data_IF_145561152700
#
_entry.id   IF_145561152700
#
_cell.length_a   1.000
_cell.length_b   1.000
_cell.length_c   1.000
_cell.angle_alpha   90.00
_cell.angle_beta   90.00
_cell.angle_gamma   90.00
#
_symmetry.space_group_name_H-M   'P 1'
#
loop_
_entity.id
_entity.type
_entity.pdbx_description
1 polymer ?
#
# COMPACT_ATOMS: atom_id res chain seq x y z
N UNK A 1 -1.11 -18.63 21.10
CA UNK A 1 -0.65 -19.28 19.79
C UNK A 1 0.11 -17.80 19.27
N UNK A 2 1.52 -17.39 18.77
CA UNK A 2 2.34 -16.34 18.59
C UNK A 2 2.14 -16.14 16.58
N UNK A 3 1.71 -14.75 16.78
CA UNK A 3 1.24 -14.86 15.30
C UNK A 3 2.65 -15.27 14.54
N UNK A 4 2.49 -15.79 13.40
CA UNK A 4 2.66 -16.50 12.27
C UNK A 4 3.16 -15.07 11.59
N UNK A 5 4.58 -14.40 12.14
CA UNK A 5 5.75 -13.54 11.49
C UNK A 5 5.94 -13.84 10.06
N UNK A 6 4.91 -13.56 8.94
CA UNK A 6 5.36 -13.40 7.41
C UNK A 6 6.73 -13.14 7.37
N UNK A 7 7.40 -13.77 7.18
CA UNK A 7 8.94 -13.67 6.44
C UNK A 7 8.86 -12.36 5.85
N UNK A 8 9.37 -11.60 6.47
CA UNK A 8 9.31 -10.16 5.99
C UNK A 8 9.19 -9.99 4.83
N UNK A 9 8.40 -9.89 4.20
CA UNK A 9 8.05 -9.04 2.70
C UNK A 9 8.91 -9.17 1.74
N UNK A 10 9.59 -9.94 0.56
CA UNK A 10 10.12 -10.15 0.03
C UNK A 10 10.94 -8.87 -0.19
N UNK A 11 10.69 -7.56 -0.23
CA UNK A 11 11.01 -6.38 -0.54
C UNK A 11 11.55 -5.63 0.55
N UNK A 12 11.16 -5.87 1.74
CA UNK A 12 11.80 -5.39 3.03
C UNK A 12 13.24 -6.50 3.09
N UNK A 13 13.43 -7.73 2.96
CA UNK A 13 14.37 -8.11 2.86
C UNK A 13 15.33 -8.12 1.21
N UNK A 14 14.96 -7.63 0.61
CA UNK A 14 15.32 -6.92 -0.62
C UNK A 14 16.28 -5.52 -1.06
N UNK A 15 15.55 -5.16 0.09
CA UNK A 15 15.59 -2.95 0.04
C UNK A 15 15.84 -3.26 1.36
N UNK A 16 16.14 -3.62 2.25
CA UNK A 16 16.21 -3.18 4.04
C UNK A 16 18.43 -3.28 4.15
N UNK A 17 19.07 -3.90 3.57
CA UNK A 17 20.15 -3.41 3.50
C UNK A 17 20.60 -2.79 2.50
N UNK A 18 21.42 -1.42 2.29
CA UNK A 18 22.13 -1.04 1.16
C UNK A 18 22.27 -1.94 0.02
N UNK A 19 23.11 -2.68 0.68
CA UNK A 19 23.78 -3.19 -0.92
C UNK A 19 22.95 -4.26 -1.69
N UNK A 20 21.75 -4.60 -1.15
CA UNK A 20 21.16 -5.27 -1.48
C UNK A 20 19.77 -4.22 -2.65
N UNK A 21 19.37 -3.28 -1.72
CA UNK A 21 18.83 -2.09 -2.16
C UNK A 21 19.33 -1.55 -3.90
N UNK A 22 20.85 -1.56 -3.52
CA UNK A 22 21.08 -0.57 -5.16
C UNK A 22 21.26 -2.34 -6.34
N UNK A 23 21.44 -3.45 -5.44
CA UNK A 23 21.00 -4.37 -6.41
C UNK A 23 19.96 -4.76 -7.26
N UNK A 24 18.66 -4.79 -6.35
CA UNK A 24 17.49 -4.91 -6.76
C UNK A 24 17.09 -3.53 -7.18
N UNK A 25 18.00 -2.14 -7.16
CA UNK A 25 17.22 -0.96 -7.94
C UNK A 25 17.99 -1.34 -9.30
N UNK A 26 19.46 -1.65 -9.67
CA UNK A 26 19.57 -2.21 -10.51
C UNK A 26 18.89 -3.04 -11.13
N UNK A 27 18.19 -4.37 -10.88
CA UNK A 27 17.83 -4.95 -11.50
C UNK A 27 16.05 -4.65 -12.10
N UNK A 28 16.01 -3.60 -11.51
CA UNK A 28 14.51 -2.98 -11.45
C UNK A 28 14.13 -2.04 -12.89
N UNK A 29 15.33 -1.11 -12.66
CA UNK A 29 15.84 -0.35 -13.84
C UNK A 29 16.22 -1.39 -15.37
N UNK A 30 17.01 -2.31 -14.91
CA UNK A 30 17.30 -3.20 -16.43
C UNK A 30 16.11 -3.61 -16.96
N UNK A 31 15.67 -4.11 -16.30
CA UNK A 31 14.17 -4.62 -16.83
C UNK A 31 13.25 -3.94 -17.11
N UNK A 32 13.51 -2.35 -17.49
CA UNK A 32 12.93 -1.48 -18.20
C UNK A 32 11.50 -0.64 -17.44
N UNK A 33 12.07 0.54 -17.61
CA UNK A 33 10.79 1.72 -16.59
C UNK A 33 10.63 2.36 -17.35
N UNK A 34 9.38 3.27 -17.67
CA UNK A 34 9.21 4.90 -17.90
C UNK A 34 9.06 5.24 -16.66
N UNK A 35 9.35 6.92 -17.19
CA UNK A 35 8.79 7.75 -15.96
C UNK A 35 7.65 7.84 -15.53
N UNK A 36 6.85 8.26 -14.30
CA UNK A 36 5.71 8.41 -13.98
C UNK A 36 5.59 9.73 -13.35
N UNK A 37 4.35 10.53 -14.02
CA UNK A 37 4.29 11.03 -13.09
C UNK A 37 2.49 11.38 -12.28
N UNK A 38 3.01 11.52 -11.31
CA UNK A 38 2.14 11.60 -10.23
C UNK A 38 1.44 12.99 -9.86
N UNK A 39 -0.07 13.38 -10.44
CA UNK A 39 -0.13 14.26 -10.00
C UNK A 39 -0.23 15.01 -8.52
N UNK A 40 -0.17 16.61 -8.87
CA UNK A 40 0.34 16.53 -6.95
C UNK A 40 1.95 16.56 -6.14
N UNK A 41 2.42 15.72 -6.74
CA UNK A 41 3.81 15.25 -6.65
C UNK A 41 5.12 16.17 -7.73
N UNK A 42 5.23 17.03 -6.66
CA UNK A 42 7.06 17.82 -7.53
C UNK A 42 8.02 17.16 -7.00
N UNK A 43 8.20 16.40 -7.78
CA UNK A 43 9.62 15.70 -7.75
C UNK A 43 10.99 16.31 -7.22
N UNK A 44 11.15 16.08 -6.45
CA UNK A 44 12.70 16.89 -6.12
C UNK A 44 13.80 16.38 -6.94
N UNK A 45 14.64 17.51 -6.98
CA UNK A 45 15.75 17.17 -7.08
C UNK A 45 16.45 15.39 -6.96
N UNK A 46 17.09 15.15 -8.33
CA UNK A 46 18.11 13.88 -7.85
C UNK A 46 17.08 12.76 -7.91
N UNK A 47 15.97 12.73 -7.74
CA UNK A 47 14.69 11.74 -7.95
C UNK A 47 14.08 11.76 -9.24
N UNK A 48 13.19 10.08 -9.08
CA UNK A 48 12.96 10.04 -10.48
C UNK A 48 11.88 9.27 -9.81
N UNK A 49 10.47 8.80 -10.35
CA UNK A 49 9.67 8.37 -9.98
C UNK A 49 9.02 7.33 -10.98
N UNK A 50 9.09 5.85 -11.49
CA UNK A 50 9.60 4.95 -12.34
C UNK A 50 8.45 3.85 -12.27
N UNK A 51 7.62 3.70 -13.31
CA UNK A 51 6.96 2.75 -13.56
C UNK A 51 7.40 1.40 -13.83
N UNK A 52 7.23 0.26 -13.41
CA UNK A 52 7.76 -1.11 -14.09
C UNK A 52 6.97 -0.79 -15.83
N UNK A 53 7.29 -1.47 -16.83
CA UNK A 53 6.79 -1.65 -17.69
C UNK A 53 6.23 -2.61 -18.01
N UNK A 54 6.90 -3.95 -17.13
CA UNK A 54 5.97 -5.49 -16.99
C UNK A 54 4.75 -5.89 -15.96
N UNK A 55 5.18 -4.66 -15.06
CA UNK A 55 4.07 -4.77 -13.56
C UNK A 55 3.61 -3.41 -13.72
N UNK A 56 2.35 -3.70 -12.12
CA UNK A 56 1.93 -2.27 -11.33
C UNK A 56 3.00 -1.98 -10.42
N UNK A 57 4.30 -2.11 -10.47
CA UNK A 57 5.23 -2.00 -9.91
C UNK A 57 5.77 -0.35 -9.60
N UNK A 58 5.90 0.94 -9.04
CA UNK A 58 6.58 2.28 -8.89
C UNK A 58 7.31 2.21 -7.80
N UNK A 59 8.70 2.97 -8.19
CA UNK A 59 9.71 2.93 -6.88
C UNK A 59 10.19 4.08 -7.50
N UNK A 60 10.31 5.02 -6.46
CA UNK A 60 10.67 6.35 -6.21
C UNK A 60 12.54 6.23 -6.11
N UNK A 61 13.14 6.54 -6.90
CA UNK A 61 14.55 6.14 -7.10
C UNK A 61 15.75 7.62 -7.30
N UNK A 62 16.69 7.06 -6.60
CA UNK A 62 17.39 8.35 -6.24
C UNK A 62 18.84 7.98 -6.53
N UNK A 63 20.21 8.47 -6.29
CA UNK A 63 21.62 8.55 -6.52
C UNK A 63 22.00 8.25 -5.09
N UNK A 64 22.94 7.14 -4.80
CA UNK A 64 23.38 7.33 -3.44
C UNK A 64 24.63 6.53 -3.51
N UNK A 65 25.55 7.66 -3.40
CA UNK A 65 26.99 7.24 -3.81
C UNK A 65 27.28 6.50 -5.32
N UNK A 66 27.09 7.80 -5.98
CA UNK A 66 26.94 7.13 -7.50
C UNK A 66 25.96 5.94 -7.92
N UNK A 67 25.38 4.83 -6.91
CA UNK A 67 24.81 4.22 -7.19
C UNK A 67 23.32 4.19 -7.41
N UNK A 68 22.11 3.95 -7.99
CA UNK A 68 21.07 3.69 -8.00
C UNK A 68 20.38 3.28 -6.49
N UNK A 69 19.39 3.66 -6.07
CA UNK A 69 18.85 3.25 -4.27
C UNK A 69 16.94 3.81 -4.54
N UNK A 70 16.74 2.62 -4.44
CA UNK A 70 14.81 2.78 -4.18
C UNK A 70 15.07 3.32 -3.01
N UNK A 71 13.93 4.63 -2.45
CA UNK A 71 13.69 5.54 -1.42
C UNK A 71 12.43 4.69 -1.49
N UNK A 72 11.39 4.68 -1.92
CA UNK A 72 9.80 4.11 -2.00
C UNK A 72 9.49 3.10 -3.01
N UNK A 73 8.82 2.03 -2.80
CA UNK A 73 8.26 1.28 -3.53
C UNK A 73 6.99 1.14 -3.29
N UNK A 74 6.09 0.92 -3.96
CA UNK A 74 4.87 -0.08 -3.97
C UNK A 74 4.68 -0.76 -5.25
N UNK A 75 4.43 -1.91 -4.73
CA UNK A 75 3.17 -2.50 -5.83
C UNK A 75 1.92 -3.11 -5.58
N UNK A 76 0.73 -2.88 -6.86
CA UNK A 76 -0.57 -3.18 -6.82
C UNK A 76 -0.72 -4.26 -7.62
N UNK A 77 -2.14 -4.73 -7.17
CA UNK A 77 -2.55 -5.61 -7.64
C UNK A 77 -4.09 -5.18 -7.63
N UNK A 78 -4.48 -5.65 -9.28
CA UNK A 78 -6.06 -5.04 -9.28
C UNK A 78 -7.40 -6.19 -9.38
N UNK A 79 -8.08 -6.12 -8.98
CA UNK A 79 -9.41 -7.34 -9.42
C UNK A 79 -10.62 -6.29 -8.92
N UNK A 80 -11.83 -7.37 -8.88
CA UNK A 80 -13.26 -6.61 -9.54
C UNK A 80 -13.97 -7.21 -8.19
N UNK A 81 -13.54 -8.42 -7.56
CA UNK A 81 -14.42 -8.96 -6.61
C UNK A 81 -15.09 -8.53 -5.57
N UNK A 82 -14.28 -7.89 -4.69
CA UNK A 82 -14.49 -7.25 -3.39
C UNK A 82 -15.84 -5.37 -3.77
N UNK A 83 -15.16 -5.03 -5.06
CA UNK A 83 -16.06 -3.66 -5.33
C UNK A 83 -16.80 -3.75 -6.60
N UNK A 84 -17.30 -4.71 -6.59
CA UNK A 84 -17.62 -4.43 -8.39
C UNK A 84 -18.79 -3.56 -8.23
N UNK A 85 -18.91 -2.85 -9.68
CA UNK A 85 -18.48 -2.70 -10.59
C UNK A 85 -17.27 -1.61 -10.85
N UNK A 86 -16.66 -1.36 -9.95
CA UNK A 86 -15.82 0.17 -9.91
C UNK A 86 -14.40 -0.42 -10.18
N UNK A 87 -14.22 -1.97 -9.10
CA UNK A 87 -13.02 -2.22 -9.67
C UNK A 87 -11.84 -1.90 -8.50
N UNK A 88 -10.87 -2.79 -7.75
CA UNK A 88 -10.29 -2.50 -6.97
C UNK A 88 -8.85 -2.65 -6.84
N UNK A 89 -8.21 -1.45 -6.07
CA UNK A 89 -7.17 -2.01 -5.86
C UNK A 89 -6.62 -2.03 -4.67
N UNK A 90 -5.81 -3.75 -4.59
CA UNK A 90 -4.96 -4.16 -3.34
C UNK A 90 -3.42 -3.67 -3.15
N UNK A 91 -3.07 -3.29 -2.19
CA UNK A 91 -1.70 -3.12 -1.92
C UNK A 91 -1.13 -3.93 -2.17
N UNK A 92 -0.23 -5.13 -3.05
CA UNK A 92 0.07 -6.12 -2.35
C UNK A 92 1.52 -6.03 -1.74
N UNK A 93 2.27 -4.68 -1.60
CA UNK A 93 3.57 -4.66 -1.34
C UNK A 93 3.96 -2.81 -1.24
N UNK A 94 4.17 -2.79 0.16
CA UNK A 94 4.79 -1.47 0.10
C UNK A 94 6.54 -0.96 0.73
N UNK A 95 7.13 -0.61 0.60
CA UNK A 95 8.83 -0.57 1.19
C UNK A 95 8.73 1.32 1.08
N UNK A 96 9.29 1.61 2.12
CA UNK A 96 9.84 3.01 2.43
C UNK A 96 11.60 2.78 2.98
N UNK A 97 12.31 3.37 2.55
CA UNK A 97 13.58 3.75 3.37
C UNK A 97 13.49 3.84 4.73
N UNK A 98 14.35 3.42 5.58
CA UNK A 98 14.46 3.47 6.62
C UNK A 98 15.59 4.91 6.75
N UNK A 99 16.02 4.87 5.90
CA UNK A 99 17.56 6.34 5.90
C UNK A 99 16.59 7.49 6.18
N UNK A 100 16.69 8.42 6.70
CA UNK A 100 16.72 9.77 7.26
C UNK A 100 16.43 10.86 6.31
N UNK A 101 17.92 10.61 5.72
CA UNK A 101 18.06 12.03 4.43
C UNK A 101 16.98 11.71 3.71
N UNK A 102 16.14 10.70 3.18
CA UNK A 102 15.06 10.74 1.98
C UNK A 102 13.69 10.89 2.75
N UNK A 103 13.19 11.06 4.13
CA UNK A 103 12.48 10.88 4.65
C UNK A 103 11.61 11.95 4.38
N UNK A 104 12.08 13.62 4.25
CA UNK A 104 11.13 14.77 3.62
C UNK A 104 11.14 14.17 2.56
N UNK A 105 10.91 13.84 1.57
CA UNK A 105 10.99 13.38 0.47
C UNK A 105 9.81 12.10 0.18
N UNK A 106 9.92 11.41 0.68
CA UNK A 106 9.00 10.49 0.46
C UNK A 106 7.77 10.68 1.58
N UNK A 107 7.60 11.98 2.96
CA UNK A 107 6.81 12.30 3.22
C UNK A 107 5.51 12.49 2.38
N UNK A 108 4.25 12.31 3.22
CA UNK A 108 2.78 12.55 2.17
C UNK A 108 3.04 11.86 0.66
N UNK A 109 4.13 11.19 0.37
CA UNK A 109 4.10 10.74 -1.34
C UNK A 109 2.72 9.27 -0.81
N UNK A 110 2.79 8.77 0.17
CA UNK A 110 1.61 7.69 0.20
C UNK A 110 -0.07 7.77 -0.36
N UNK A 111 0.04 8.87 0.30
CA UNK A 111 -1.30 9.77 0.06
C UNK A 111 -1.73 10.66 -0.97
N UNK A 112 -0.70 11.17 -1.76
CA UNK A 112 -0.72 11.52 -2.53
C UNK A 112 -0.86 10.31 -3.85
N UNK A 113 0.05 9.09 -3.52
CA UNK A 113 -0.25 7.98 -4.36
C UNK A 113 -1.34 7.52 -4.25
N UNK A 114 -2.15 7.32 -3.67
CA UNK A 114 -3.62 6.52 -3.09
C UNK A 114 -4.48 6.93 -3.64
N UNK A 115 -4.55 8.64 -3.61
CA UNK A 115 -5.50 9.72 -4.13
C UNK A 115 -5.31 9.32 -5.18
N UNK A 116 -4.36 9.26 -6.39
CA UNK A 116 -3.72 8.74 -7.67
C UNK A 116 -5.02 7.68 -7.74
N UNK A 117 -4.58 6.47 -7.30
CA UNK A 117 -4.96 5.10 -7.40
C UNK A 117 -6.21 5.52 -7.31
N UNK A 118 -7.40 6.21 -6.12
CA UNK A 118 -8.87 6.57 -5.83
C UNK A 118 -9.65 7.34 -6.87
N UNK A 119 -8.88 7.72 -7.79
CA UNK A 119 -9.52 8.34 -8.95
C UNK A 119 -10.23 7.53 -9.63
N UNK A 120 -9.77 6.22 -9.87
CA UNK A 120 -10.17 5.28 -10.88
C UNK A 120 -10.71 3.91 -10.05
N UNK A 121 -9.84 3.43 -8.85
CA UNK A 121 -10.32 2.48 -8.34
C UNK A 121 -10.40 2.25 -6.89
N UNK A 122 -11.37 1.47 -6.00
CA UNK A 122 -11.35 1.33 -4.88
C UNK A 122 -10.29 1.05 -4.40
N UNK A 123 -9.82 0.96 -3.13
CA UNK A 123 -8.91 0.30 -2.10
C UNK A 123 -9.29 -0.45 -1.33
N UNK A 124 -8.96 -1.76 -1.50
CA UNK A 124 -9.09 -2.93 -0.66
C UNK A 124 -7.80 -2.85 0.33
N UNK A 125 -7.88 -2.63 1.49
CA UNK A 125 -6.92 -3.06 2.23
C UNK A 125 -7.00 -3.82 3.29
N UNK A 126 -6.11 -4.98 2.76
CA UNK A 126 -5.73 -6.63 2.92
C UNK A 126 -4.38 -6.34 4.01
N UNK A 127 -4.49 -7.16 4.88
CA UNK A 127 -2.91 -7.67 5.23
C UNK A 127 -2.99 -8.99 5.23
N UNK A 128 -2.73 -9.17 4.07
CA UNK A 128 -1.93 -10.37 3.61
C UNK A 128 -0.62 -10.92 4.50
N UNK A 129 -0.13 -9.99 4.89
CA UNK A 129 1.21 -9.72 5.78
C UNK A 129 1.01 -9.39 6.84
N UNK A 130 0.25 -9.45 7.65
CA UNK A 130 0.23 -9.25 9.23
C UNK A 130 1.34 -8.92 9.86
N UNK A 131 2.16 -7.89 9.34
CA UNK A 131 3.22 -6.99 10.12
C UNK A 131 2.44 -6.23 10.84
N UNK A 132 2.73 -6.22 12.20
CA UNK A 132 2.60 -4.63 12.64
C UNK A 132 2.74 -3.54 12.43
N UNK A 133 4.12 -3.22 11.51
CA UNK A 133 3.99 -1.85 10.83
C UNK A 133 3.18 -1.86 9.70
N UNK A 134 2.39 -3.07 8.23
CA UNK A 134 1.62 -2.86 7.96
C UNK A 134 -0.06 -2.68 7.97
N UNK A 135 -0.08 -2.94 9.69
CA UNK A 135 -1.33 -2.12 10.07
C UNK A 135 -1.39 -0.84 10.81
N UNK A 136 0.13 -0.87 11.13
CA UNK A 136 0.06 0.73 11.50
C UNK A 136 0.20 1.83 10.40
N UNK A 137 0.60 1.33 9.21
CA UNK A 137 0.18 2.14 8.13
C UNK A 137 -1.02 2.07 7.45
N UNK A 138 -1.92 1.21 7.41
CA UNK A 138 -3.45 1.15 7.02
C UNK A 138 -3.69 1.80 7.63
N UNK A 139 -4.00 1.87 8.91
CA UNK A 139 -4.20 2.83 10.21
C UNK A 139 -4.26 4.47 9.85
N UNK A 140 -3.07 4.68 9.74
CA UNK A 140 -2.99 6.40 9.57
C UNK A 140 -3.42 6.51 7.80
N UNK A 141 -3.54 5.33 6.52
CA UNK A 141 -3.94 5.70 5.43
C UNK A 141 -5.75 5.90 5.65
N UNK A 142 -6.19 4.89 6.68
CA UNK A 142 -7.65 4.98 7.16
C UNK A 142 -8.61 6.53 7.63
N UNK A 143 -7.09 6.82 8.83
CA UNK A 143 -7.29 8.31 9.57
C UNK A 143 -7.41 9.56 8.17
N UNK A 144 -6.43 9.51 7.32
CA UNK A 144 -6.28 10.31 6.64
C UNK A 144 -7.60 10.12 5.68
N UNK A 145 -7.96 8.75 5.35
CA UNK A 145 -9.27 8.99 4.12
C UNK A 145 -10.54 9.60 5.13
N UNK A 146 -10.61 9.25 5.96
CA UNK A 146 -11.69 10.18 7.11
C UNK A 146 -11.81 11.51 7.04
N UNK A 147 -10.32 11.82 6.78
CA UNK A 147 -10.05 13.48 6.69
C UNK A 147 -10.50 14.52 5.43
N UNK A 148 -10.53 13.29 4.39
CA UNK A 148 -10.71 13.37 2.92
C UNK A 148 -12.10 13.60 2.49
N UNK A 149 -13.20 12.90 3.56
CA UNK A 149 -14.93 12.85 3.43
C UNK A 149 -14.66 11.54 2.22
N UNK A 150 -13.57 10.48 1.93
CA UNK A 150 -14.07 8.98 1.48
C UNK A 150 -14.31 8.24 2.34
N UNK A 151 -15.20 7.23 1.56
CA UNK A 151 -16.13 6.10 2.06
C UNK A 151 -15.38 4.97 2.24
N UNK A 152 -15.41 4.61 3.98
CA UNK A 152 -14.83 3.62 4.63
C UNK A 152 -15.88 2.58 4.54
N UNK A 153 -15.96 1.25 4.35
CA UNK A 153 -16.59 0.18 4.23
C UNK A 153 -15.69 -1.06 4.89
N UNK A 154 -16.32 -2.04 5.06
CA UNK A 154 -16.35 -3.39 5.33
C UNK A 154 -17.17 -4.38 4.49
N UNK A 155 -15.86 -5.40 4.30
CA UNK A 155 -16.09 -6.74 3.48
C UNK A 155 -16.24 -7.75 3.88
N UNK A 156 -17.16 -8.54 4.14
CA UNK A 156 -17.28 -9.74 5.05
C UNK A 156 -17.68 -10.60 3.82
N UNK A 157 -15.96 -11.82 3.38
CA UNK A 157 -16.39 -12.78 2.38
C UNK A 157 -16.47 -14.30 3.34
N UNK A 158 -16.62 -14.49 4.39
CA UNK A 158 -17.10 -15.62 5.51
C UNK A 158 -18.10 -15.76 5.26
N UNK A 159 -19.68 -14.48 4.99
CA UNK A 159 -20.79 -14.92 4.81
C UNK A 159 -21.54 -15.31 3.64
N UNK A 160 -20.75 -14.86 2.44
CA UNK A 160 -21.12 -15.64 1.33
C UNK A 160 -20.39 -14.68 -0.03
N UNK A 161 -20.99 -14.87 -1.11
CA UNK A 161 -19.83 -14.47 -2.72
C UNK A 161 -20.03 -12.67 -2.94
N UNK A 162 -21.10 -12.18 -2.57
CA UNK A 162 -21.42 -11.18 -2.76
C UNK A 162 -20.55 -10.13 -2.38
N UNK A 163 -19.70 -10.07 -1.59
CA UNK A 163 -18.84 -8.75 -0.79
C UNK A 163 -19.77 -8.08 -0.52
N UNK A 164 -21.10 -7.94 0.29
CA UNK A 164 -21.27 -6.78 0.81
C UNK A 164 -20.72 -5.30 1.48
N UNK A 165 -20.90 -4.69 0.75
CA UNK A 165 -19.85 -3.33 1.90
C UNK A 165 -21.28 -2.86 3.17
N UNK A 166 -20.74 -3.17 4.43
CA UNK A 166 -20.98 -2.24 4.99
C UNK A 166 -20.23 -0.96 5.31
N UNK A 167 -21.18 0.21 5.31
CA UNK A 167 -20.23 1.16 5.71
C UNK A 167 -19.87 1.70 7.04
N UNK A 168 -19.06 2.27 7.54
CA UNK A 168 -18.10 2.67 8.51
C UNK A 168 -18.08 3.68 8.72
N UNK A 169 -18.74 4.35 9.50
CA UNK A 169 -19.61 6.59 9.56
C UNK A 169 -18.52 7.05 10.02
N UNK A 170 -18.04 6.51 11.06
CA UNK A 170 -17.13 7.51 12.40
C UNK A 170 -15.87 6.73 12.14
N UNK A 171 -14.61 7.44 12.53
CA UNK A 171 -13.45 6.75 13.35
C UNK A 171 -13.63 5.85 14.28
N UNK A 172 -14.50 6.59 15.54
CA UNK A 172 -14.59 5.75 17.09
C UNK A 172 -15.55 4.52 15.99
N UNK A 173 -16.34 4.67 15.45
CA UNK A 173 -16.89 3.78 15.39
C UNK A 173 -15.77 2.19 14.47
N UNK A 174 -14.85 2.89 13.72
CA UNK A 174 -13.80 1.77 13.59
C UNK A 174 -12.59 1.14 14.89
N UNK A 175 -12.64 2.10 15.29
CA UNK A 175 -11.94 1.52 16.29
C UNK A 175 -12.76 0.67 17.11
N UNK A 176 -13.58 1.01 18.03
CA UNK A 176 -14.35 -0.14 18.49
C UNK A 176 -14.82 -1.39 17.92
N UNK A 177 -15.23 -1.59 16.58
CA UNK A 177 -15.73 -2.43 16.23
C UNK A 177 -14.86 -3.06 15.01
N UNK A 178 -14.06 -2.58 14.14
CA UNK A 178 -14.41 -2.70 12.87
C UNK A 178 -12.57 -2.93 13.04
N UNK A 179 -11.57 -2.47 13.40
CA UNK A 179 -10.19 -2.61 13.81
C UNK A 179 -10.04 -4.25 13.92
N UNK A 180 -10.77 -4.89 15.17
CA UNK A 180 -10.91 -6.65 15.55
C UNK A 180 -11.15 -6.85 15.16
N UNK A 181 -12.40 -6.73 13.78
CA UNK A 181 -13.21 -7.49 13.03
C UNK A 181 -12.32 -7.92 11.94
N UNK A 182 -11.46 -6.73 11.09
CA UNK A 182 -10.92 -7.05 9.98
C UNK A 182 -9.57 -7.82 10.56
N UNK A 183 -8.94 -7.11 11.61
CA UNK A 183 -7.84 -7.63 11.89
C UNK A 183 -7.29 -8.56 13.34
N UNK A 184 -7.03 -9.55 12.80
CA UNK A 184 -7.10 -11.02 14.11
C UNK A 184 -6.35 -11.69 13.26
N UNK A 185 -5.70 -12.96 14.33
CA UNK A 185 -5.43 -14.52 14.30
C UNK A 185 -5.91 -15.38 13.63
N UNK A 186 -7.31 -15.92 13.40
CA UNK A 186 -7.95 -16.83 13.16
C UNK A 186 -7.35 -16.55 11.30
N UNK A 187 -7.03 -18.01 10.89
CA UNK A 187 -6.52 -18.23 9.75
C UNK A 187 -7.79 -18.10 8.42
N UNK A 188 -8.96 -18.60 8.97
CA UNK A 188 -10.01 -19.26 8.53
C UNK A 188 -10.99 -17.94 8.16
N UNK A 189 -10.26 -16.49 8.68
CA UNK A 189 -11.45 -15.76 8.79
C UNK A 189 -11.29 -14.07 8.46
N UNK A 190 -9.79 -13.88 9.44
CA UNK A 190 -9.25 -12.27 9.22
C UNK A 190 -9.28 -12.45 7.21
N UNK A 191 -8.25 -13.29 6.81
CA UNK A 191 -7.52 -13.54 5.58
C UNK A 191 -9.02 -13.55 4.71
N UNK A 192 -10.34 -13.13 4.99
CA UNK A 192 -11.57 -13.10 4.40
C UNK A 192 -12.45 -11.61 4.65
N UNK A 193 -11.86 -10.58 5.84
CA UNK A 193 -12.36 -9.85 5.66
C UNK A 193 -11.52 -8.43 5.40
N UNK A 194 -12.34 -7.46 4.83
CA UNK A 194 -11.54 -6.31 4.09
C UNK A 194 -11.86 -5.13 4.42
N UNK A 195 -11.33 -4.29 4.85
CA UNK A 195 -11.80 -2.83 4.78
C UNK A 195 -11.09 -2.24 3.37
N UNK A 196 -12.32 -1.05 2.78
CA UNK A 196 -11.92 -0.41 1.56
C UNK A 196 -12.46 1.24 1.67
N UNK A 197 -11.74 0.96 0.91
CA UNK A 197 -11.45 3.22 1.08
C UNK A 197 -12.04 2.86 -0.79
N UNK A 198 -13.17 4.06 -0.95
CA UNK A 198 -13.97 4.58 -2.33
C UNK A 198 -13.87 5.99 -2.18
N UNK A 199 -13.60 6.51 -3.25
CA UNK A 199 -13.99 7.88 -3.30
C UNK A 199 -15.39 7.93 -3.00
N UNK A 200 -16.03 9.30 -2.58
CA UNK A 200 -17.39 9.41 -2.38
C UNK A 200 -18.04 10.04 -3.64
#
# INVERSE_FOLDING_TARGET
>A
MPPLMIDSADFSQKLGLISRNVEHTDAFLARGTADFHLPGFVLPVGYRLLKSLYSNEYRLVTTDDGKPYTAYAVKLAFHREITFPHGAATQVMVWRTPRVVHQRVISGFPQLFFQWVLNEYDIVVSDSEQTGDGQRFWLRMIDWAFTMDYRISVADGTVGEEWALTPVNTYAELEERWIAFAWGHDRDVHPHRRLVISRT
#
